data_IF_227277162400
#
_entry.id   IF_227277162400
#
_cell.length_a   1.000
_cell.length_b   1.000
_cell.length_c   1.000
_cell.angle_alpha   90.00
_cell.angle_beta   90.00
_cell.angle_gamma   90.00
#
_symmetry.space_group_name_H-M   'P 1'
#
loop_
_entity.id
_entity.type
_entity.pdbx_description
1 polymer ?
#
# COMPACT_ATOMS: atom_id res chain seq x y z
N UNK A 1 -20.08 19.88 -12.45
CA UNK A 1 -18.91 19.79 -12.86
C UNK A 1 -17.99 18.77 -12.26
N UNK A 2 -16.61 18.24 -13.00
CA UNK A 2 -15.77 16.82 -12.45
C UNK A 2 -15.03 17.32 -11.59
N UNK A 3 -14.73 15.98 -10.28
CA UNK A 3 -13.56 16.09 -9.39
C UNK A 3 -12.57 15.68 -10.21
N UNK A 4 -11.41 16.66 -10.50
CA UNK A 4 -9.58 16.33 -11.24
C UNK A 4 -9.18 14.96 -10.70
N UNK A 5 -9.53 14.81 -9.25
CA UNK A 5 -8.60 13.26 -8.34
C UNK A 5 -9.48 12.23 -8.84
N UNK A 6 -10.63 12.68 -8.81
CA UNK A 6 -11.74 10.73 -9.15
C UNK A 6 -12.57 11.04 -10.12
N UNK A 7 -12.42 11.71 -10.82
CA UNK A 7 -13.08 11.96 -12.18
C UNK A 7 -14.59 11.47 -12.40
N UNK A 8 -15.38 12.02 -10.85
CA UNK A 8 -17.03 11.86 -10.65
C UNK A 8 -17.43 13.26 -10.70
N UNK A 9 -18.63 13.61 -11.02
CA UNK A 9 -19.74 14.49 -11.03
C UNK A 9 -19.33 15.06 -9.25
N UNK A 10 -18.52 16.12 -8.64
CA UNK A 10 -18.77 16.75 -7.89
C UNK A 10 -19.79 17.01 -7.18
N UNK A 11 -20.69 15.95 -6.38
CA UNK A 11 -21.48 16.95 -5.16
C UNK A 11 -21.03 17.38 -4.03
N UNK A 12 -19.93 17.52 -3.94
CA UNK A 12 -19.56 18.54 -2.58
C UNK A 12 -18.18 19.25 -3.55
N UNK A 13 -17.93 20.27 -3.29
CA UNK A 13 -16.79 21.00 -3.65
C UNK A 13 -16.09 21.50 -2.39
N UNK A 14 -14.50 20.96 -2.48
CA UNK A 14 -13.27 21.73 -1.88
C UNK A 14 -12.54 23.31 -2.14
N UNK A 15 -12.82 24.43 -1.89
CA UNK A 15 -12.19 25.54 -1.63
C UNK A 15 -11.27 25.45 -1.01
N UNK A 16 -9.49 25.47 -1.35
CA UNK A 16 -8.75 25.94 -0.62
C UNK A 16 -8.38 27.62 -1.13
N UNK A 17 -8.03 28.17 0.37
CA UNK A 17 -7.62 29.61 0.15
C UNK A 17 -6.80 30.04 -1.20
N UNK A 18 -5.87 29.19 -2.09
CA UNK A 18 -5.77 29.79 -3.64
C UNK A 18 -6.76 30.10 -4.81
N UNK A 19 -8.06 29.59 -4.04
CA UNK A 19 -9.07 29.81 -5.13
C UNK A 19 -9.09 29.20 -6.19
N UNK A 20 -8.33 27.53 -6.07
CA UNK A 20 -8.70 26.63 -6.88
C UNK A 20 -10.32 25.85 -6.20
N UNK A 21 -10.80 25.16 -7.12
CA UNK A 21 -12.23 24.53 -6.63
C UNK A 21 -12.50 23.44 -7.76
N UNK A 22 -11.44 22.40 -7.92
CA UNK A 22 -11.42 21.50 -9.24
C UNK A 22 -11.81 20.03 -8.75
N UNK A 23 -11.50 20.31 -7.25
CA UNK A 23 -11.27 19.01 -6.60
C UNK A 23 -13.04 18.60 -5.31
N UNK A 24 -13.36 17.76 -5.44
CA UNK A 24 -14.36 17.25 -4.52
C UNK A 24 -14.60 17.43 -3.05
N UNK A 25 -15.20 17.55 -2.29
CA UNK A 25 -14.94 17.79 -1.01
C UNK A 25 -14.65 16.27 -0.20
N UNK A 26 -14.73 15.46 -0.93
CA UNK A 26 -14.60 14.13 -0.64
C UNK A 26 -12.91 13.54 -1.00
N UNK A 27 -12.41 14.21 -1.91
CA UNK A 27 -11.35 13.75 -2.79
C UNK A 27 -10.61 14.70 -1.68
N UNK A 28 -10.56 15.93 -0.99
CA UNK A 28 -9.94 17.07 -0.34
C UNK A 28 -10.20 16.51 0.92
N UNK A 29 -11.01 15.65 1.53
CA UNK A 29 -10.55 15.12 2.87
C UNK A 29 -9.98 14.22 2.88
N UNK A 30 -9.67 13.27 2.09
CA UNK A 30 -8.99 11.92 1.81
C UNK A 30 -7.46 12.52 1.81
N UNK A 31 -7.12 13.59 1.17
CA UNK A 31 -5.65 14.08 0.57
C UNK A 31 -5.05 14.76 2.40
N UNK A 32 -6.47 15.34 3.12
CA UNK A 32 -6.22 15.68 4.64
C UNK A 32 -5.83 14.65 5.59
N UNK A 33 -6.89 13.72 5.16
CA UNK A 33 -7.21 13.02 6.93
C UNK A 33 -6.43 11.91 6.48
N UNK A 34 -6.45 11.06 5.14
CA UNK A 34 -5.66 9.76 5.27
C UNK A 34 -4.17 9.52 4.50
N UNK A 35 -3.94 10.90 4.16
CA UNK A 35 -2.49 11.14 3.46
C UNK A 35 -1.80 12.33 3.81
N UNK A 36 -2.15 13.20 5.14
CA UNK A 36 -1.43 14.44 5.42
C UNK A 36 -0.61 15.07 4.42
N UNK A 37 -1.94 15.46 3.33
CA UNK A 37 -1.42 16.62 2.45
C UNK A 37 -2.47 17.18 2.57
N UNK A 38 -2.01 18.50 2.78
CA UNK A 38 -2.75 19.82 2.93
C UNK A 38 -2.48 20.93 1.88
N UNK A 39 -1.54 20.68 1.17
CA UNK A 39 -1.17 21.50 -0.39
C UNK A 39 -2.17 21.48 -1.61
N UNK A 40 -2.40 22.78 -2.10
CA UNK A 40 -3.52 22.29 -3.29
C UNK A 40 -2.74 21.32 -4.48
N UNK A 41 -3.33 20.56 -4.97
CA UNK A 41 -2.94 19.71 -5.80
C UNK A 41 -2.51 20.06 -7.38
N UNK A 42 -3.24 22.07 -7.54
CA UNK A 42 -2.80 22.71 -8.92
C UNK A 42 -1.78 23.47 -8.79
N UNK A 43 -1.33 24.29 -7.48
CA UNK A 43 -0.37 25.15 -7.14
C UNK A 43 0.46 25.01 -6.43
N UNK A 44 0.45 23.77 -5.55
CA UNK A 44 1.49 23.56 -4.36
C UNK A 44 1.48 24.22 -3.36
N UNK A 45 0.60 25.10 -3.13
CA UNK A 45 0.33 26.18 -2.38
C UNK A 45 0.18 25.44 -1.43
N UNK A 46 0.52 25.72 0.15
CA UNK A 46 -0.09 25.40 1.49
C UNK A 46 -1.39 25.76 1.56
N UNK A 47 -2.43 25.01 1.89
CA UNK A 47 -3.77 25.72 2.20
C UNK A 47 -3.95 24.81 4.35
N UNK A 48 -3.72 26.06 5.13
CA UNK A 48 -3.85 25.73 6.17
C UNK A 48 -5.38 25.23 6.85
N UNK A 49 -6.34 25.59 6.05
CA UNK A 49 -7.80 25.46 6.09
C UNK A 49 -8.29 24.60 4.53
N UNK A 50 -9.14 24.65 4.61
CA UNK A 50 -10.05 24.22 3.00
C UNK A 50 -11.40 24.37 3.39
N UNK A 51 -12.46 24.68 2.99
CA UNK A 51 -13.62 24.62 2.60
C UNK A 51 -14.74 23.90 2.14
N UNK A 52 -15.25 22.91 2.91
CA UNK A 52 -15.97 22.15 2.02
C UNK A 52 -17.70 22.40 1.66
N UNK A 53 -18.16 22.30 0.71
CA UNK A 53 -19.58 22.76 0.74
C UNK A 53 -20.56 22.16 -0.47
N UNK A 54 -21.91 22.46 -0.44
CA UNK A 54 -22.60 21.37 -1.17
C UNK A 54 -22.67 22.44 -2.89
N UNK A 55 -22.79 23.50 -2.68
CA UNK A 55 -23.02 24.44 -3.80
C UNK A 55 -21.71 24.74 -4.25
N UNK A 56 -21.20 25.56 -5.93
CA UNK A 56 -20.20 26.18 -6.24
C UNK A 56 -20.10 27.77 -5.80
N UNK A 57 -21.41 28.44 -5.28
CA UNK A 57 -21.08 29.78 -5.45
C UNK A 57 -21.06 30.16 -3.91
N UNK A 58 -20.08 30.23 -4.26
CA UNK A 58 -18.99 31.04 -3.27
C UNK A 58 -18.71 32.19 -3.50
N UNK A 59 -19.00 33.51 -2.04
CA UNK A 59 -17.97 34.81 -2.47
C UNK A 59 -16.45 34.39 -2.58
N UNK A 60 -15.91 35.39 -2.99
CA UNK A 60 -14.40 35.00 -3.62
C UNK A 60 -14.12 35.64 -2.02
N UNK A 61 -14.52 36.14 -1.27
CA UNK A 61 -13.92 36.06 -0.15
C UNK A 61 -14.11 35.06 1.05
N UNK A 62 -14.22 33.80 0.64
CA UNK A 62 -14.67 32.79 1.32
C UNK A 62 -16.14 32.90 2.42
N UNK A 63 -16.41 31.53 2.89
CA UNK A 63 -17.85 31.53 3.58
C UNK A 63 -17.50 32.59 4.84
N UNK A 64 -18.13 33.99 5.54
CA UNK A 64 -17.94 34.80 6.63
C UNK A 64 -18.43 34.40 7.70
N UNK A 65 -20.09 33.56 7.55
CA UNK A 65 -20.74 33.67 8.38
C UNK A 65 -21.29 32.34 8.28
N UNK A 66 -21.06 31.36 9.49
CA UNK A 66 -21.90 30.25 10.07
C UNK A 66 -21.24 29.22 9.27
N UNK A 67 -19.83 28.96 9.57
CA UNK A 67 -18.93 27.40 9.14
C UNK A 67 -18.96 26.77 10.44
N UNK A 68 -19.03 25.58 10.03
CA UNK A 68 -18.47 24.23 11.24
C UNK A 68 -17.30 24.47 10.92
N UNK A 69 -16.42 24.70 12.02
CA UNK A 69 -14.98 24.45 12.17
C UNK A 69 -14.54 23.40 12.65
N UNK A 70 -13.86 21.76 11.93
CA UNK A 70 -13.52 20.81 12.44
C UNK A 70 -11.63 21.11 12.79
N UNK A 71 -11.54 20.89 14.16
CA UNK A 71 -10.22 21.73 14.77
C UNK A 71 -9.09 20.63 14.26
N UNK A 72 -9.66 18.90 14.23
CA UNK A 72 -8.62 18.14 14.08
C UNK A 72 -7.91 17.49 12.26
N UNK A 73 -9.25 17.99 11.54
CA UNK A 73 -8.88 17.57 10.47
C UNK A 73 -8.86 19.28 9.61
N UNK A 74 -8.76 20.43 10.23
CA UNK A 74 -8.41 21.42 9.66
C UNK A 74 -9.84 22.24 8.26
N UNK A 75 -10.70 21.39 8.73
CA UNK A 75 -11.33 21.59 7.62
C UNK A 75 -12.80 22.62 8.16
N UNK A 76 -13.15 23.15 7.10
CA UNK A 76 -14.39 24.09 7.90
C UNK A 76 -15.75 23.46 6.34
N UNK A 77 -17.10 23.46 7.30
CA UNK A 77 -17.87 22.97 6.58
C UNK A 77 -19.21 24.33 6.37
N UNK A 78 -19.55 24.05 5.24
CA UNK A 78 -20.92 24.97 5.57
C UNK A 78 -21.90 24.53 6.57
N UNK A 79 -22.27 23.21 6.59
CA UNK A 79 -23.17 22.90 7.40
C UNK A 79 -23.10 21.83 8.61
N UNK A 80 -23.32 21.90 9.80
CA UNK A 80 -23.18 20.62 10.72
C UNK A 80 -23.65 19.21 9.97
N UNK A 81 -24.55 19.42 9.71
CA UNK A 81 -24.89 17.89 8.45
C UNK A 81 -24.29 17.48 7.70
N UNK A 82 -23.25 18.63 6.65
CA UNK A 82 -22.28 18.69 6.02
C UNK A 82 -21.06 17.86 6.72
N UNK A 83 -20.88 18.70 7.60
CA UNK A 83 -19.77 18.21 8.49
C UNK A 83 -19.92 17.11 9.20
N UNK A 84 -21.25 16.34 9.70
CA UNK A 84 -21.67 15.42 10.28
C UNK A 84 -21.32 13.57 9.72
N UNK A 85 -21.84 14.14 7.73
CA UNK A 85 -21.88 13.36 6.74
C UNK A 85 -19.73 13.00 6.85
N UNK A 86 -19.19 13.60 6.95
CA UNK A 86 -17.46 13.57 6.67
C UNK A 86 -16.97 12.90 7.90
N UNK A 87 -17.56 13.61 9.14
CA UNK A 87 -16.82 12.58 10.55
C UNK A 87 -17.50 11.30 10.40
N UNK A 88 -18.51 11.16 10.01
CA UNK A 88 -19.09 9.77 9.85
C UNK A 88 -18.03 8.69 9.34
N UNK A 89 -17.77 9.01 8.15
CA UNK A 89 -16.33 8.53 7.29
C UNK A 89 -14.99 8.13 8.13
N UNK A 90 -14.88 8.61 9.22
CA UNK A 90 -13.42 8.24 9.94
C UNK A 90 -13.94 6.86 11.33
N UNK A 91 -15.40 6.96 11.84
CA UNK A 91 -15.94 6.57 13.10
C UNK A 91 -15.89 4.98 12.57
N UNK A 92 -15.30 4.43 13.78
CA UNK A 92 -15.13 2.82 13.57
C UNK A 92 -16.76 2.51 14.12
N UNK A 93 -17.74 2.61 13.02
CA UNK A 93 -18.70 1.83 12.84
C UNK A 93 -18.97 0.81 12.05
N UNK A 94 -19.88 -0.42 12.52
CA UNK A 94 -20.01 -2.06 11.95
C UNK A 94 -20.88 -1.40 10.73
N UNK A 95 -20.27 -1.79 9.71
CA UNK A 95 -21.71 -2.38 8.36
C UNK A 95 -22.68 -2.75 8.48
N UNK A 96 -22.65 -3.28 9.57
CA UNK A 96 -23.55 -4.24 9.03
C UNK A 96 -24.74 -4.28 10.09
N UNK A 97 -24.42 -3.77 11.80
CA UNK A 97 -25.37 -3.47 13.00
C UNK A 97 -25.65 -1.94 13.22
N UNK A 98 -24.51 -1.11 12.61
CA UNK A 98 -24.05 0.08 13.02
C UNK A 98 -23.71 0.90 14.31
N UNK A 99 -23.98 -0.55 14.88
CA UNK A 99 -22.72 0.05 16.20
C UNK A 99 -21.34 0.61 16.15
N UNK A 100 -21.16 1.62 17.01
CA UNK A 100 -19.67 2.06 17.07
C UNK A 100 -18.77 2.22 18.17
N UNK A 101 -17.72 2.17 17.73
CA UNK A 101 -16.24 1.45 18.52
C UNK A 101 -15.72 2.77 18.43
N UNK A 102 -14.72 2.52 19.96
CA UNK A 102 -13.62 3.61 20.03
C UNK A 102 -12.36 3.49 19.04
N UNK A 103 -12.03 1.52 19.10
CA UNK A 103 -10.78 1.75 17.77
C UNK A 103 -11.22 0.89 17.06
N UNK A 104 -10.28 0.60 15.88
CA UNK A 104 -10.70 -0.37 14.49
C UNK A 104 -10.49 -1.78 15.43
N UNK A 105 -9.92 -2.02 16.36
CA UNK A 105 -9.43 -3.25 16.70
C UNK A 105 -10.39 -4.06 17.39
N UNK A 106 -11.51 -2.82 18.28
CA UNK A 106 -12.91 -3.53 18.86
C UNK A 106 -14.34 -3.81 17.47
N UNK A 107 -13.92 -2.93 17.02
CA UNK A 107 -14.80 -2.85 15.73
C UNK A 107 -14.59 -4.51 14.71
N UNK A 108 -13.06 -4.65 14.81
CA UNK A 108 -12.61 -5.88 14.16
C UNK A 108 -13.12 -7.50 14.87
N UNK A 109 -12.76 -6.98 16.14
CA UNK A 109 -13.35 -7.81 17.37
C UNK A 109 -15.29 -8.89 16.96
N UNK A 110 -15.61 -7.23 17.23
CA UNK A 110 -17.15 -7.13 16.91
C UNK A 110 -17.86 -8.02 15.54
N UNK A 111 -16.93 -7.10 14.75
CA UNK A 111 -17.66 -7.71 13.31
C UNK A 111 -17.21 -9.47 12.63
N UNK A 112 -16.34 -9.73 13.67
CA UNK A 112 -15.75 -11.25 13.96
C UNK A 112 -16.84 -12.18 14.79
N UNK A 113 -16.90 -11.51 15.73
CA UNK A 113 -17.43 -12.72 16.44
C UNK A 113 -19.20 -12.36 16.04
N UNK A 114 -19.68 -11.38 16.12
CA UNK A 114 -20.90 -11.17 16.20
C UNK A 114 -22.01 -11.27 14.34
N UNK A 115 -20.55 -10.83 13.40
CA UNK A 115 -21.21 -11.28 12.37
C UNK A 115 -20.30 -12.70 11.55
N UNK A 116 -19.34 -12.94 12.03
CA UNK A 116 -18.47 -14.06 11.31
C UNK A 116 -18.06 -13.26 9.76
N UNK A 117 -17.85 -11.93 10.04
CA UNK A 117 -17.33 -11.21 8.89
C UNK A 117 -15.69 -10.57 9.63
N UNK A 118 -14.89 -10.91 8.17
CA UNK A 118 -13.26 -9.78 8.71
C UNK A 118 -13.08 -8.54 7.97
N UNK A 119 -12.05 -7.82 8.40
CA UNK A 119 -10.97 -7.42 7.93
C UNK A 119 -10.15 -7.86 7.29
N UNK A 120 -9.60 -7.94 5.94
CA UNK A 120 -8.08 -7.72 5.93
C UNK A 120 -7.84 -7.07 6.26
N UNK A 121 -6.36 -7.63 7.14
CA UNK A 121 -5.45 -6.90 7.98
C UNK A 121 -4.43 -6.11 7.03
N UNK A 122 -4.09 -6.53 6.02
CA UNK A 122 -2.88 -6.57 4.91
C UNK A 122 -3.32 -4.70 4.22
N UNK A 123 -5.23 -4.74 4.19
CA UNK A 123 -5.17 -3.65 3.26
C UNK A 123 -5.36 -2.73 4.30
N UNK A 124 -6.20 -2.87 5.43
CA UNK A 124 -6.48 -1.99 6.77
C UNK A 124 -4.78 -0.74 6.92
N UNK A 125 -4.02 -1.75 6.71
CA UNK A 125 -2.45 -1.71 6.54
C UNK A 125 -2.24 -0.70 6.10
N UNK A 126 -2.25 -1.03 4.61
CA UNK A 126 -1.53 -0.22 3.25
C UNK A 126 -2.62 0.73 2.72
N UNK A 127 -3.83 0.13 2.73
CA UNK A 127 -5.24 0.87 1.67
C UNK A 127 -5.20 2.39 2.79
N UNK A 128 -5.44 3.42 1.95
CA UNK A 128 -5.32 4.66 2.84
C UNK A 128 -6.66 4.83 1.84
N UNK A 129 -7.95 4.40 2.33
CA UNK A 129 -8.99 4.56 2.57
C UNK A 129 -9.64 4.98 3.54
N UNK A 130 -11.11 5.16 4.37
CA UNK A 130 -11.66 5.23 5.06
C UNK A 130 -12.38 3.96 5.75
N UNK A 131 -12.44 4.07 7.32
CA UNK A 131 -12.87 2.67 7.69
C UNK A 131 -14.33 2.04 7.21
N UNK A 132 -15.08 3.25 7.16
CA UNK A 132 -16.70 3.18 6.76
C UNK A 132 -16.24 2.17 5.15
N UNK A 133 -15.52 2.53 4.49
CA UNK A 133 -15.07 2.22 3.05
C UNK A 133 -14.38 0.81 2.83
N UNK A 134 -14.09 0.81 3.96
CA UNK A 134 -13.29 -0.83 4.02
C UNK A 134 -14.16 -1.70 4.24
N UNK A 135 -14.12 -2.57 2.89
CA UNK A 135 -15.10 -3.49 3.27
C UNK A 135 -14.66 -5.17 4.21
N UNK A 136 -15.43 -5.38 4.36
CA UNK A 136 -15.62 -6.67 5.07
C UNK A 136 -15.71 -8.24 4.49
N UNK A 137 -15.21 -8.98 4.59
CA UNK A 137 -15.21 -10.83 3.73
C UNK A 137 -15.73 -12.02 4.85
N UNK A 138 -16.91 -12.53 4.20
CA UNK A 138 -16.92 -14.22 4.89
C UNK A 138 -15.64 -14.85 4.82
N UNK A 139 -15.61 -16.03 5.39
CA UNK A 139 -14.45 -17.36 5.28
C UNK A 139 -14.30 -17.57 3.41
N UNK A 140 -15.22 -17.44 2.29
CA UNK A 140 -15.04 -17.67 1.14
C UNK A 140 -14.74 -16.63 0.27
N UNK A 141 -15.32 -15.43 0.53
CA UNK A 141 -15.21 -14.05 0.08
C UNK A 141 -13.71 -13.56 0.17
N UNK A 142 -13.04 -14.10 1.71
CA UNK A 142 -12.05 -13.75 2.34
C UNK A 142 -10.63 -14.81 1.29
N UNK A 143 -10.88 -15.83 1.17
CA UNK A 143 -9.86 -16.69 0.13
C UNK A 143 -9.75 -16.17 -1.11
N UNK A 144 -10.98 -15.58 -1.70
CA UNK A 144 -11.08 -15.23 -3.33
C UNK A 144 -9.93 -13.77 -3.19
N UNK A 145 -10.48 -12.89 -2.35
CA UNK A 145 -9.75 -11.58 -1.72
C UNK A 145 -8.29 -12.18 -1.91
N UNK A 146 -7.56 -12.80 -1.29
CA UNK A 146 -6.68 -13.00 -1.54
C UNK A 146 -5.92 -13.70 -2.57
N UNK A 147 -6.46 -13.61 -3.55
CA UNK A 147 -6.24 -14.24 -5.03
C UNK A 147 -6.14 -13.02 -5.60
N UNK A 148 -6.81 -12.02 -5.51
CA UNK A 148 -7.11 -11.03 -6.62
C UNK A 148 -8.54 -11.34 -7.20
N UNK A 149 -9.41 -12.08 -7.22
CA UNK A 149 -10.55 -11.87 -8.00
C UNK A 149 -11.65 -11.37 -7.32
N UNK A 150 -11.79 -10.50 -6.39
CA UNK A 150 -12.82 -10.26 -5.44
C UNK A 150 -13.19 -8.66 -6.14
N UNK A 151 -12.72 -8.22 -7.08
CA UNK A 151 -12.56 -6.95 -7.70
C UNK A 151 -12.30 -5.66 -6.79
N UNK A 152 -11.34 -6.09 -5.61
CA UNK A 152 -11.33 -5.31 -4.73
C UNK A 152 -9.88 -3.85 -5.49
N UNK A 153 -9.93 -4.13 -6.42
CA UNK A 153 -8.78 -3.27 -7.20
C UNK A 153 -7.32 -3.88 -7.15
N UNK A 154 -7.00 -4.82 -6.79
CA UNK A 154 -5.95 -5.36 -6.66
C UNK A 154 -5.53 -6.94 -7.28
N UNK A 155 -5.04 -6.49 -8.60
CA UNK A 155 -5.69 -7.42 -9.58
C UNK A 155 -4.58 -9.04 -9.02
N UNK A 156 -3.63 -9.13 -8.32
CA UNK A 156 -3.01 -10.37 -8.20
C UNK A 156 -3.19 -10.59 -6.40
N UNK A 157 -4.21 -9.88 -5.64
CA UNK A 157 -4.52 -10.13 -4.54
C UNK A 157 -3.32 -9.97 -3.65
N UNK A 158 -3.26 -10.58 -2.41
CA UNK A 158 -1.94 -10.74 -1.37
C UNK A 158 -1.16 -11.59 -2.01
N UNK A 159 0.16 -11.34 -2.59
CA UNK A 159 1.08 -12.47 -2.87
C UNK A 159 1.36 -12.97 -1.51
N UNK A 160 1.63 -14.47 -1.96
CA UNK A 160 2.79 -14.69 -0.86
C UNK A 160 4.03 -15.29 -1.40
N UNK A 161 4.73 -15.31 -0.16
CA UNK A 161 6.47 -15.81 -0.07
C UNK A 161 5.87 -16.96 -0.19
N UNK A 162 6.98 -17.81 -0.79
CA UNK A 162 6.88 -19.19 -0.98
C UNK A 162 7.77 -19.78 -0.73
N UNK A 163 9.09 -19.39 0.53
CA UNK A 163 9.56 -19.48 1.17
C UNK A 163 8.84 -19.32 2.53
N UNK A 164 8.86 -18.18 2.93
CA UNK A 164 8.87 -18.01 4.52
C UNK A 164 7.10 -18.28 4.66
N UNK A 165 5.97 -18.56 3.60
CA UNK A 165 4.65 -18.65 3.44
C UNK A 165 3.86 -17.27 4.20
N UNK A 166 5.08 -16.39 4.15
CA UNK A 166 4.20 -14.57 4.37
C UNK A 166 3.46 -13.98 3.35
N UNK A 167 2.62 -13.35 3.91
CA UNK A 167 1.42 -12.62 2.75
C UNK A 167 2.08 -10.83 2.76
N UNK A 168 1.99 -10.63 1.52
CA UNK A 168 2.60 -9.18 1.57
C UNK A 168 1.29 -8.26 0.98
N UNK A 169 1.31 -7.20 0.52
CA UNK A 169 -0.04 -6.38 0.19
C UNK A 169 0.20 -6.76 -1.17
N UNK A 170 1.13 -6.21 -1.84
CA UNK A 170 1.38 -6.39 -3.05
C UNK A 170 2.12 -6.96 -3.70
N UNK A 171 2.74 -7.21 -5.06
CA UNK A 171 3.71 -7.74 -5.61
C UNK A 171 5.25 -6.85 -5.47
N UNK A 172 4.90 -5.67 -5.26
CA UNK A 172 6.40 -4.55 -4.98
C UNK A 172 6.30 -4.80 -3.58
N UNK A 173 6.13 -5.20 -2.25
CA UNK A 173 6.14 -5.18 -1.40
C UNK A 173 6.66 -7.24 -0.82
N UNK A 174 6.33 -7.80 -1.87
CA UNK A 174 6.81 -8.89 -2.20
C UNK A 174 8.12 -8.97 -2.33
N UNK A 175 8.20 -8.71 -3.66
CA UNK A 175 9.68 -8.08 -4.44
C UNK A 175 10.46 -7.77 -3.51
N UNK A 176 10.80 -6.33 -2.81
CA UNK A 176 11.28 -5.76 -1.44
C UNK A 176 11.73 -6.63 -0.66
N UNK A 177 10.76 -7.48 -0.18
CA UNK A 177 11.06 -8.98 0.73
C UNK A 177 11.99 -9.68 0.11
N UNK A 178 12.03 -10.52 -1.14
CA UNK A 178 12.53 -11.37 -1.71
C UNK A 178 14.07 -10.96 -1.68
N UNK A 179 14.21 -9.56 -1.92
CA UNK A 179 15.56 -8.83 -2.49
C UNK A 179 16.55 -8.41 -0.49
N UNK A 180 15.65 -8.64 0.51
CA UNK A 180 16.58 -8.36 1.70
C UNK A 180 16.15 -9.68 2.66
N UNK A 181 15.51 -10.91 2.71
CA UNK A 181 14.89 -11.50 3.58
C UNK A 181 15.91 -12.85 3.08
N UNK A 182 15.78 -12.93 1.72
CA UNK A 182 16.14 -14.39 1.31
C UNK A 182 17.47 -13.99 0.39
N UNK A 183 18.44 -15.10 0.00
CA UNK A 183 19.30 -15.21 -0.75
C UNK A 183 19.06 -15.77 -1.56
N UNK A 184 19.62 -14.62 -2.67
CA UNK A 184 19.46 -14.62 -4.60
C UNK A 184 20.89 -15.35 -4.89
N UNK A 185 21.02 -16.17 -5.72
CA UNK A 185 22.04 -16.39 -6.31
C UNK A 185 22.79 -15.49 -7.21
N UNK A 186 23.96 -14.71 -6.57
CA UNK A 186 24.59 -13.79 -8.25
C UNK A 186 24.85 -14.15 -9.12
N UNK A 187 25.47 -15.11 -9.19
CA UNK A 187 25.26 -16.01 -10.54
C UNK A 187 24.43 -16.02 -11.66
N UNK A 188 23.26 -16.34 -11.23
CA UNK A 188 22.33 -15.93 -12.06
C UNK A 188 21.24 -14.74 -12.29
N UNK A 189 21.73 -14.36 -11.01
CA UNK A 189 21.37 -12.74 -10.84
C UNK A 189 21.82 -11.84 -12.16
N UNK A 190 23.09 -11.77 -12.21
CA UNK A 190 24.36 -11.82 -13.38
C UNK A 190 23.55 -12.24 -14.85
N UNK A 191 23.45 -13.74 -15.26
CA UNK A 191 22.97 -14.04 -16.17
C UNK A 191 21.65 -13.55 -16.64
N UNK A 192 20.69 -13.21 -15.73
CA UNK A 192 19.34 -12.51 -16.08
C UNK A 192 19.76 -11.16 -16.60
N UNK A 193 20.55 -10.44 -16.35
CA UNK A 193 20.87 -9.03 -16.67
C UNK A 193 21.60 -9.24 -18.53
N UNK A 194 21.50 -10.28 -18.92
CA UNK A 194 22.06 -10.64 -20.13
C UNK A 194 21.22 -11.81 -20.71
N UNK A 195 19.88 -12.08 -20.45
CA UNK A 195 18.86 -12.59 -21.14
C UNK A 195 17.55 -12.68 -20.08
N UNK A 196 16.65 -11.74 -20.35
CA UNK A 196 15.52 -11.78 -19.59
C UNK A 196 14.68 -12.81 -19.11
N UNK A 197 14.95 -13.99 -20.00
CA UNK A 197 14.20 -15.31 -20.14
C UNK A 197 14.36 -15.82 -18.68
N UNK A 198 16.16 -16.19 -17.84
CA UNK A 198 16.51 -16.59 -17.11
C UNK A 198 15.19 -16.27 -15.25
N UNK A 199 15.15 -17.13 -15.06
CA UNK A 199 14.54 -16.40 -13.96
C UNK A 199 15.48 -16.91 -12.72
N UNK A 200 15.87 -15.40 -11.43
CA UNK A 200 16.46 -15.44 -10.31
C UNK A 200 15.81 -15.95 -8.97
N UNK A 201 16.64 -17.22 -8.71
CA UNK A 201 16.04 -18.38 -7.54
C UNK A 201 16.44 -18.01 -6.47
N UNK A 202 15.66 -17.51 -5.52
CA UNK A 202 15.90 -17.00 -4.17
C UNK A 202 15.86 -18.49 -3.43
N UNK A 203 16.30 -18.47 -2.37
CA UNK A 203 17.17 -19.31 -1.11
C UNK A 203 16.26 -18.96 0.30
N UNK A 204 15.52 -19.96 0.87
CA UNK A 204 15.59 -19.71 2.33
C UNK A 204 16.59 -19.24 3.51
N UNK A 205 17.84 -20.06 2.96
CA UNK A 205 18.80 -20.10 3.71
C UNK A 205 19.78 -20.40 3.08
N UNK A 206 21.37 -20.30 3.88
CA UNK A 206 23.06 -20.27 3.21
C UNK A 206 23.09 -21.30 2.57
N UNK A 207 22.68 -22.44 3.12
CA UNK A 207 22.75 -23.66 2.88
C UNK A 207 22.18 -24.58 1.62
N UNK A 208 20.90 -24.50 1.59
CA UNK A 208 20.01 -24.28 0.01
C UNK A 208 20.73 -23.31 -1.27
N UNK A 209 21.31 -22.39 -0.84
CA UNK A 209 22.30 -21.65 -2.08
C UNK A 209 23.49 -22.22 -2.38
N UNK A 210 23.85 -22.89 -1.39
CA UNK A 210 25.48 -23.70 -1.60
C UNK A 210 25.57 -24.83 -2.18
N UNK A 211 23.39 -25.29 -1.90
CA UNK A 211 23.67 -26.85 -2.89
C UNK A 211 23.39 -26.23 -4.21
N UNK A 212 22.71 -25.05 -4.38
CA UNK A 212 22.91 -24.62 -5.69
C UNK A 212 23.86 -24.54 -6.24
N UNK A 213 24.61 -23.46 -5.66
CA UNK A 213 25.94 -23.23 -6.15
C UNK A 213 26.86 -24.74 -6.71
N UNK A 214 26.94 -25.34 -6.17
CA UNK A 214 27.83 -27.07 -6.38
C UNK A 214 26.80 -27.42 -7.42
N UNK A 215 25.63 -27.31 -7.39
CA UNK A 215 24.91 -28.06 -8.57
C UNK A 215 24.49 -27.43 -9.75
N UNK A 216 24.68 -26.13 -9.87
CA UNK A 216 24.71 -25.49 -10.90
C UNK A 216 25.54 -24.66 -11.83
N UNK A 217 26.52 -23.96 -10.70
CA UNK A 217 27.68 -23.19 -10.82
C UNK A 217 29.33 -23.95 -10.48
N UNK A 218 30.05 -23.11 -11.24
CA UNK A 218 31.49 -23.73 -10.62
C UNK A 218 31.92 -23.34 -9.12
N UNK A 219 32.50 -23.75 -8.35
CA UNK A 219 32.90 -23.03 -6.90
C UNK A 219 34.22 -23.42 -7.02
N UNK A 220 35.05 -22.30 -6.33
CA UNK A 220 36.36 -22.76 -5.58
C UNK A 220 36.29 -23.90 -4.41
N UNK A 221 37.28 -24.37 -4.58
CA UNK A 221 37.40 -25.64 -3.18
C UNK A 221 38.46 -24.35 -2.26
N UNK A 222 38.82 -23.98 -2.60
CA UNK A 222 40.10 -23.57 -1.78
C UNK A 222 39.77 -22.84 0.07
N UNK A 223 40.46 -22.88 0.98
CA UNK A 223 39.27 -22.46 2.01
C UNK A 223 39.83 -21.28 2.40
N UNK A 224 40.51 -20.27 1.88
CA UNK A 224 40.47 -18.90 1.98
C UNK A 224 38.69 -18.46 0.70
N UNK A 225 38.89 -18.90 0.67
CA UNK A 225 37.52 -18.69 -0.68
C UNK A 225 36.34 -19.34 -0.02
N UNK A 226 36.40 -20.87 1.07
CA UNK A 226 35.35 -20.98 1.58
C UNK A 226 34.80 -20.31 2.41
N UNK A 227 35.91 -20.01 3.64
CA UNK A 227 35.58 -18.96 4.56
C UNK A 227 34.81 -17.43 4.41
N UNK A 228 34.86 -17.21 3.03
CA UNK A 228 34.15 -15.78 2.31
C UNK A 228 33.02 -16.12 1.48
N UNK A 229 32.27 -16.80 2.56
CA UNK A 229 31.19 -17.20 1.82
C UNK A 229 31.06 -18.04 0.32
N UNK A 230 32.34 -18.60 0.24
CA UNK A 230 31.91 -19.43 -1.29
C UNK A 230 32.27 -18.41 -2.38
N UNK A 231 33.14 -18.76 -3.10
CA UNK A 231 33.27 -18.04 -4.81
C UNK A 231 33.10 -19.26 -5.62
N UNK A 232 31.56 -18.35 -6.39
CA UNK A 232 30.84 -19.27 -7.36
C UNK A 232 31.06 -18.59 -8.54
N UNK A 233 31.22 -19.08 -9.51
CA UNK A 233 31.40 -18.34 -11.18
C UNK A 233 30.45 -19.64 -12.15
N UNK A 234 29.78 -18.55 -13.51
CA UNK A 234 29.23 -18.48 -14.04
C UNK A 234 30.01 -19.56 -15.12
N UNK A 235 31.21 -19.78 -15.25
CA UNK A 235 31.71 -20.53 -16.40
C UNK A 235 33.49 -21.42 -16.05
N UNK A 236 33.57 -22.42 -16.50
CA UNK A 236 34.58 -23.03 -16.00
C UNK A 236 35.52 -21.96 -16.14
N UNK A 237 36.10 -21.40 -17.61
CA UNK A 237 37.21 -20.26 -17.82
C UNK A 237 36.92 -19.26 -16.95
N UNK A 238 35.51 -18.68 -16.30
CA UNK A 238 35.99 -17.58 -14.90
C UNK A 238 36.64 -18.46 -13.65
N UNK A 239 36.21 -19.88 -13.42
CA UNK A 239 37.01 -20.56 -12.01
C UNK A 239 38.34 -20.45 -12.33
N UNK A 240 38.35 -21.22 -13.77
CA UNK A 240 39.92 -21.12 -13.70
C UNK A 240 41.36 -19.96 -13.84
N UNK A 241 40.46 -18.42 -14.69
CA UNK A 241 41.09 -17.64 -14.56
C UNK A 241 41.30 -17.11 -12.73
N UNK A 242 40.18 -17.42 -12.30
CA UNK A 242 40.37 -16.99 -10.70
C UNK A 242 41.20 -18.06 -9.81
N UNK A 243 41.26 -19.36 -9.76
CA UNK A 243 42.35 -20.20 -9.80
C UNK A 243 43.80 -19.64 -9.82
N UNK A 244 43.94 -19.21 -11.14
CA UNK A 244 45.57 -19.06 -11.92
C UNK A 244 45.75 -17.54 -11.15
N UNK A 245 45.08 -16.58 -10.72
CA UNK A 245 45.29 -14.50 -10.33
C UNK A 245 45.44 -15.27 -8.70
N UNK A 246 44.36 -16.19 -8.31
CA UNK A 246 44.18 -15.56 -6.27
C UNK A 246 44.86 -17.10 -5.63
N UNK A 247 45.97 -18.11 -6.09
CA UNK A 247 46.25 -19.74 -5.95
C UNK A 247 46.86 -19.65 -6.60
#
# INVERSE_FOLDING_TARGET
GTCMCCCEPMETVALSLCGHHSVCGLCSYRLRVLLNQTQCIFCQQISESVFIADSRDFPPQGPMDHVVWDNQTKVCFETEELASRFRALTVAKCTTCEETFNTVKQLQSHTRTCHRLRYCWLCLENRKIFISEQATYDQQQFRVHLTGRDGSGLKSGHPLCKMCWRRFYDDTQLIYHMSQDHFACHVCQRRREDDDRQQVEFFQNYEQLFAHFRSEHYVCEERSCMDLRFIAFGTELELFSHMSSEH
#
